data_IF_170699829306
#
_entry.id   IF_170699829306
#
_cell.length_a   1.000
_cell.length_b   1.000
_cell.length_c   1.000
_cell.angle_alpha   90.00
_cell.angle_beta   90.00
_cell.angle_gamma   90.00
#
_symmetry.space_group_name_H-M   'P 1'
#
loop_
_entity.id
_entity.type
_entity.pdbx_description
1 polymer ?
#
# COMPACT_ATOMS: atom_id res chain seq x y z
N UNK A 1 -16.89 -14.77 -1.71
CA UNK A 1 -15.91 -14.77 -2.01
C UNK A 1 -15.29 -16.13 -1.94
N UNK A 2 -14.83 -17.40 -2.81
CA UNK A 2 -14.51 -18.74 -2.30
C UNK A 2 -13.27 -18.24 -1.81
N UNK A 3 -12.66 -18.94 -0.87
CA UNK A 3 -11.44 -19.23 -0.46
C UNK A 3 -10.06 -19.78 -1.33
N UNK A 4 -9.36 -19.24 -1.98
CA UNK A 4 -8.24 -19.66 -2.91
C UNK A 4 -7.66 -21.41 -1.61
N UNK A 5 -7.69 -22.33 -2.56
CA UNK A 5 -6.69 -23.51 -2.00
C UNK A 5 -5.32 -22.92 -1.73
N UNK A 6 -4.53 -23.35 -1.38
CA UNK A 6 -3.21 -23.18 -1.09
C UNK A 6 -2.66 -23.64 -2.51
N UNK A 7 -3.12 -24.73 -3.54
CA UNK A 7 -2.55 -24.53 -4.53
C UNK A 7 -3.18 -23.40 -5.56
N UNK A 8 -3.98 -23.04 -5.53
CA UNK A 8 -4.43 -21.69 -6.12
C UNK A 8 -3.54 -19.96 -5.68
N UNK A 9 -3.05 -19.95 -4.28
CA UNK A 9 -2.40 -19.42 -4.10
C UNK A 9 -1.01 -19.25 -4.65
N UNK A 10 -0.56 -20.47 -4.41
CA UNK A 10 0.96 -20.73 -4.76
C UNK A 10 0.52 -20.22 -7.07
N UNK A 11 -0.15 -20.57 -7.32
CA UNK A 11 -0.34 -20.54 -8.49
C UNK A 11 -0.22 -18.86 -9.50
N UNK A 12 -1.13 -18.25 -8.10
CA UNK A 12 -1.02 -16.73 -8.30
C UNK A 12 0.29 -15.87 -7.79
N UNK A 13 0.56 -16.42 -6.97
CA UNK A 13 2.23 -15.53 -6.52
C UNK A 13 2.99 -16.37 -7.84
N UNK A 14 3.22 -17.01 -8.48
CA UNK A 14 3.90 -17.78 -9.26
C UNK A 14 3.75 -16.83 -11.14
N UNK A 15 2.42 -15.82 -11.12
CA UNK A 15 2.77 -14.83 -12.12
C UNK A 15 3.74 -14.01 -11.61
N UNK A 16 4.10 -13.51 -10.63
CA UNK A 16 4.78 -12.18 -9.90
C UNK A 16 6.83 -13.23 -9.39
N UNK A 17 6.33 -13.82 -8.98
CA UNK A 17 7.68 -14.55 -8.25
C UNK A 17 8.24 -15.63 -8.50
N UNK A 18 9.46 -15.29 -8.73
CA UNK A 18 10.16 -16.49 -9.64
C UNK A 18 10.84 -17.81 -8.77
N UNK A 19 10.34 -18.94 -8.68
CA UNK A 19 11.43 -19.78 -7.70
C UNK A 19 10.51 -19.39 -6.70
N UNK A 20 11.39 -19.98 -5.15
CA UNK A 20 10.95 -19.85 -4.23
C UNK A 20 9.98 -20.74 -3.49
N UNK A 21 9.73 -21.48 -3.82
CA UNK A 21 8.64 -22.80 -4.42
C UNK A 21 8.10 -22.99 -2.42
N UNK A 22 9.07 -23.43 -1.71
CA UNK A 22 8.88 -23.79 -0.40
C UNK A 22 8.44 -22.85 0.41
N UNK A 23 8.64 -21.30 0.39
CA UNK A 23 8.51 -20.30 0.88
C UNK A 23 6.88 -19.97 0.45
N UNK A 24 6.75 -19.85 -0.92
CA UNK A 24 5.62 -19.58 -1.39
C UNK A 24 4.25 -20.03 -0.75
N UNK A 25 4.72 -21.99 -0.90
CA UNK A 25 4.09 -23.30 -0.07
C UNK A 25 3.16 -22.64 1.38
N UNK A 26 4.85 -22.68 1.76
CA UNK A 26 4.66 -22.50 3.53
C UNK A 26 3.47 -21.21 3.41
N UNK A 27 4.06 -19.90 3.00
CA UNK A 27 2.79 -18.24 3.12
C UNK A 27 1.33 -19.01 2.66
N UNK A 28 1.39 -19.67 1.85
CA UNK A 28 0.27 -20.10 1.42
C UNK A 28 -1.15 -20.78 2.19
N UNK A 29 0.04 -22.24 2.92
CA UNK A 29 -0.60 -22.91 4.13
C UNK A 29 -0.69 -21.76 5.21
N UNK A 30 -0.51 -20.99 5.80
CA UNK A 30 -0.59 -20.18 6.38
C UNK A 30 -1.74 -19.12 6.57
N UNK A 31 -2.37 -18.75 4.90
CA UNK A 31 -3.08 -17.86 4.96
C UNK A 31 -4.41 -19.00 5.04
N UNK A 32 -4.34 -20.06 4.23
CA UNK A 32 -5.33 -21.27 4.12
C UNK A 32 -5.36 -21.64 5.76
N UNK A 33 -4.79 -21.64 6.31
CA UNK A 33 -5.17 -22.07 7.87
C UNK A 33 -5.99 -20.81 8.78
N UNK A 34 -5.68 -19.38 8.16
CA UNK A 34 -6.48 -18.42 8.86
C UNK A 34 -8.03 -18.53 8.23
N UNK A 35 -8.11 -19.02 6.81
CA UNK A 35 -9.39 -19.52 6.49
C UNK A 35 -10.26 -20.64 7.17
N UNK A 36 -9.08 -21.38 7.44
CA UNK A 36 -9.82 -22.79 7.90
C UNK A 36 -10.34 -22.66 9.21
N UNK A 37 -9.49 -21.47 10.19
CA UNK A 37 -9.36 -21.44 11.87
C UNK A 37 -11.19 -20.15 11.74
N UNK A 38 -11.31 -19.40 10.90
CA UNK A 38 -12.60 -18.73 10.65
C UNK A 38 -13.90 -19.71 10.60
N UNK A 39 -13.59 -20.68 10.02
CA UNK A 39 -14.72 -21.82 9.58
C UNK A 39 -15.29 -22.84 11.16
N UNK A 40 -13.93 -22.80 11.98
CA UNK A 40 -14.80 -23.40 13.38
C UNK A 40 -15.30 -22.72 14.36
N UNK A 41 -16.08 -23.49 15.10
CA UNK A 41 -16.67 -23.06 16.12
C UNK A 41 -15.97 -22.48 17.32
N UNK A 42 -16.89 -21.05 17.69
CA UNK A 42 -16.28 -20.25 18.50
C UNK A 42 -15.09 -20.13 19.41
N UNK A 43 -15.43 -21.36 20.57
CA UNK A 43 -14.80 -21.96 21.59
C UNK A 43 -13.41 -22.78 21.02
N UNK A 44 -13.14 -22.87 19.95
CA UNK A 44 -11.94 -23.93 19.40
C UNK A 44 -11.11 -22.54 18.27
N UNK A 45 -12.08 -21.68 17.92
CA UNK A 45 -11.53 -20.87 16.75
C UNK A 45 -10.33 -19.36 18.01
N UNK A 46 -11.05 -19.35 19.08
CA UNK A 46 -10.36 -18.48 20.03
C UNK A 46 -8.90 -19.29 20.77
N UNK A 47 -9.15 -20.49 20.31
CA UNK A 47 -7.78 -21.59 20.79
C UNK A 47 -6.14 -21.66 20.07
N UNK A 48 -6.81 -21.69 18.58
CA UNK A 48 -5.94 -21.44 17.31
C UNK A 48 -5.06 -20.13 16.84
N UNK A 49 -4.25 -19.36 17.35
CA UNK A 49 -3.30 -18.92 17.14
C UNK A 49 -2.54 -18.64 15.82
N UNK A 50 -2.84 -17.46 14.99
CA UNK A 50 -2.06 -18.23 13.47
C UNK A 50 -0.31 -18.43 13.96
N UNK A 51 0.17 -18.59 12.75
CA UNK A 51 1.45 -19.31 12.88
C UNK A 51 2.15 -18.51 12.12
N UNK A 52 2.93 -16.97 13.05
CA UNK A 52 4.16 -16.42 12.38
C UNK A 52 5.15 -16.93 11.76
N UNK A 53 5.42 -16.50 10.30
CA UNK A 53 6.88 -16.80 9.69
C UNK A 53 7.69 -15.79 9.22
N UNK A 54 8.99 -16.95 9.21
CA UNK A 54 9.88 -16.05 8.98
C UNK A 54 11.23 -16.85 8.21
N UNK A 55 10.75 -15.15 7.47
CA UNK A 55 11.82 -15.45 5.92
C UNK A 55 13.24 -15.02 5.98
N UNK A 56 13.97 -16.10 5.94
CA UNK A 56 15.69 -15.79 5.95
C UNK A 56 16.36 -16.20 4.55
N UNK A 57 16.47 -15.16 4.26
CA UNK A 57 17.68 -15.04 2.95
C UNK A 57 18.25 -14.00 3.02
N UNK A 58 18.81 -13.53 1.60
CA UNK A 58 19.53 -12.08 0.70
C UNK A 58 18.72 -11.47 0.85
N UNK A 59 19.22 -9.92 0.44
CA UNK A 59 18.39 -8.92 -0.08
C UNK A 59 17.77 -9.21 -1.47
N UNK A 60 16.69 -8.90 -2.00
CA UNK A 60 16.34 -8.36 -3.21
C UNK A 60 15.56 -9.89 -3.73
N UNK A 61 15.57 -10.81 -3.10
CA UNK A 61 14.98 -12.35 -3.43
C UNK A 61 13.30 -12.75 -3.47
N UNK A 62 12.33 -11.64 -2.98
CA UNK A 62 11.43 -11.66 -3.13
C UNK A 62 10.62 -11.61 -1.77
N UNK A 63 11.64 -11.86 -0.36
CA UNK A 63 11.24 -11.96 0.71
C UNK A 63 9.42 -10.56 0.78
N UNK A 64 9.51 -9.70 0.53
CA UNK A 64 8.63 -8.44 1.03
C UNK A 64 7.79 -8.75 -0.34
N UNK A 65 8.20 -8.74 -1.65
CA UNK A 65 7.10 -9.57 -3.01
C UNK A 65 5.91 -10.80 -2.52
N UNK A 66 6.52 -11.67 -1.67
CA UNK A 66 5.58 -12.58 -1.47
C UNK A 66 4.58 -11.92 -0.60
N UNK A 67 4.78 -11.46 0.37
CA UNK A 67 3.64 -10.78 1.58
C UNK A 67 2.76 -10.11 1.00
N UNK A 68 3.41 -8.90 -0.01
CA UNK A 68 2.72 -8.15 -0.18
C UNK A 68 1.73 -8.61 -1.50
N UNK A 69 2.09 -9.50 -2.02
CA UNK A 69 1.02 -10.18 -3.48
C UNK A 69 -0.43 -11.27 -2.39
N UNK A 70 0.55 -11.85 -1.38
CA UNK A 70 -0.43 -12.32 -0.61
C UNK A 70 -1.80 -11.32 0.19
N UNK A 71 -1.24 -10.21 0.78
CA UNK A 71 -2.12 -9.56 1.06
C UNK A 71 -2.88 -9.04 0.21
N UNK A 72 -2.83 -8.66 -1.41
CA UNK A 72 -3.48 -7.98 -2.55
C UNK A 72 -4.57 -9.27 -2.54
N UNK A 73 -3.88 -10.28 -2.94
CA UNK A 73 -4.67 -11.79 -3.09
C UNK A 73 -6.06 -12.11 -2.33
N UNK A 74 -6.35 -11.64 -0.66
CA UNK A 74 -6.92 -11.32 0.05
C UNK A 74 -7.70 -10.22 0.50
N UNK A 75 -7.73 -9.03 -0.04
CA UNK A 75 -7.93 -8.03 0.31
C UNK A 75 -7.80 -7.37 1.58
N UNK A 76 -6.29 -8.14 2.10
CA UNK A 76 -5.88 -8.45 3.64
C UNK A 76 -5.27 -6.77 3.68
N UNK A 77 -5.52 -6.00 5.00
CA UNK A 77 -4.57 -4.99 5.71
C UNK A 77 -3.20 -5.36 5.66
N UNK A 78 -2.67 -4.71 4.81
CA UNK A 78 -1.05 -4.90 4.86
C UNK A 78 -0.38 -3.73 5.30
N UNK A 79 0.51 -3.67 5.91
CA UNK A 79 2.12 -2.51 6.15
C UNK A 79 3.15 -3.46 6.39
N UNK A 80 4.08 -2.59 5.51
CA UNK A 80 5.69 -3.70 6.13
C UNK A 80 6.24 -2.37 7.26
N UNK A 81 6.83 -2.84 7.94
CA UNK A 81 7.45 -2.73 8.71
C UNK A 81 9.20 -2.07 8.92
N UNK A 82 10.26 -1.98 9.50
CA UNK A 82 11.64 -2.14 9.74
C UNK A 82 11.39 -2.17 11.05
N UNK A 83 12.17 -3.40 11.12
CA UNK A 83 12.66 -3.40 12.88
C UNK A 83 13.52 -2.58 13.42
N UNK A 84 14.44 -2.02 12.79
CA UNK A 84 15.61 -1.18 13.15
C UNK A 84 14.80 0.57 13.48
N UNK A 85 13.74 0.28 12.79
CA UNK A 85 12.81 2.24 12.94
C UNK A 85 12.07 2.27 14.92
N UNK A 86 12.45 1.26 15.07
CA UNK A 86 11.64 1.02 16.70
C UNK A 86 12.68 1.27 17.51
N UNK A 87 11.89 1.59 18.92
CA UNK A 87 13.25 2.09 19.83
C UNK A 87 12.51 1.28 20.91
N UNK A 88 13.30 0.84 22.06
CA UNK A 88 12.83 0.45 23.21
C UNK A 88 11.64 1.71 24.14
N UNK A 89 11.11 1.02 24.60
CA UNK A 89 10.08 2.16 25.64
C UNK A 89 11.02 2.93 26.65
N UNK A 90 10.22 4.64 26.20
CA UNK A 90 11.23 5.40 26.93
C UNK A 90 12.66 6.30 26.14
N UNK A 91 13.00 5.94 25.28
CA UNK A 91 13.99 6.15 24.31
C UNK A 91 13.13 7.07 23.08
N UNK A 92 13.79 7.98 22.60
CA UNK A 92 13.19 8.76 21.45
C UNK A 92 12.80 8.23 20.31
N UNK A 93 12.29 7.61 19.52
CA UNK A 93 12.07 7.11 18.22
C UNK A 93 10.35 6.38 18.37
N UNK A 94 10.47 5.56 17.55
CA UNK A 94 9.02 5.11 16.74
C UNK A 94 8.69 4.02 18.26
N UNK A 95 7.73 3.92 18.87
CA UNK A 95 6.88 2.86 19.56
C UNK A 95 6.47 1.31 18.66
N UNK A 96 5.91 0.50 19.17
CA UNK A 96 5.89 -1.03 18.35
C UNK A 96 4.44 -1.25 17.66
N UNK A 97 3.59 -0.41 18.93
CA UNK A 97 2.36 -0.16 18.37
C UNK A 97 1.93 0.76 17.63
N UNK A 98 2.90 1.58 17.24
CA UNK A 98 2.40 2.41 16.28
C UNK A 98 2.31 1.21 14.31
N UNK A 99 2.62 0.20 14.40
CA UNK A 99 2.56 -0.60 13.60
C UNK A 99 1.69 -1.36 13.52
N UNK A 100 0.60 -1.13 14.42
CA UNK A 100 -1.09 -1.66 14.68
C UNK A 100 -1.64 -0.17 14.63
N UNK A 101 -1.79 0.69 14.98
CA UNK A 101 -1.95 2.17 14.55
C UNK A 101 -2.27 2.58 13.04
N UNK A 102 -1.07 2.22 12.10
CA UNK A 102 -0.80 2.39 10.53
C UNK A 102 -1.56 1.27 10.44
N UNK A 103 -1.28 -0.54 10.82
CA UNK A 103 -2.43 -0.87 9.97
C UNK A 103 -3.65 -0.64 9.99
N UNK A 104 -4.34 -0.47 11.22
CA UNK A 104 -5.81 0.03 11.66
C UNK A 104 -5.95 1.12 10.40
N UNK A 105 -5.74 2.32 10.67
CA UNK A 105 -5.71 3.49 9.55
C UNK A 105 -5.78 3.23 8.07
N UNK A 106 -4.82 2.55 7.77
CA UNK A 106 -5.01 1.74 6.13
C UNK A 106 -6.30 0.85 5.95
N UNK A 107 -6.52 0.09 7.23
CA UNK A 107 -8.02 -0.45 7.33
C UNK A 107 -9.01 0.26 6.92
N UNK A 108 -9.09 1.01 7.73
CA UNK A 108 -10.11 2.15 7.66
C UNK A 108 -10.36 2.60 6.45
N UNK A 109 -9.47 3.20 5.65
CA UNK A 109 -9.14 3.79 4.18
C UNK A 109 -9.51 2.91 2.98
N UNK A 110 -9.13 1.75 3.29
CA UNK A 110 -9.70 0.68 2.55
C UNK A 110 -10.95 0.25 2.31
N UNK A 111 -11.82 -0.03 3.51
CA UNK A 111 -13.10 -0.25 3.78
C UNK A 111 -13.48 1.26 3.45
N UNK A 112 -13.40 2.47 3.53
CA UNK A 112 -14.22 3.63 3.24
C UNK A 112 -14.07 3.73 1.86
N UNK A 113 -12.88 3.41 0.93
CA UNK A 113 -12.97 3.70 -0.67
C UNK A 113 -13.84 2.19 -1.13
N UNK A 114 -13.83 0.87 -0.46
CA UNK A 114 -14.96 0.10 -1.01
C UNK A 114 -16.28 0.48 -0.48
N UNK A 115 -16.96 1.45 0.14
CA UNK A 115 -17.77 1.86 0.56
C UNK A 115 -18.09 2.91 -0.46
N UNK A 116 -17.22 4.31 -0.67
CA UNK A 116 -17.71 4.62 -1.75
C UNK A 116 -17.96 4.30 -3.02
N UNK A 117 -17.23 3.51 -3.07
CA UNK A 117 -17.37 2.48 -4.60
C UNK A 117 -18.47 2.25 -4.84
N UNK A 118 -19.37 1.37 -3.60
CA UNK A 118 -20.32 0.49 -3.84
C UNK A 118 -21.49 1.80 -3.82
N UNK A 119 -21.63 2.95 -3.03
CA UNK A 119 -22.28 4.30 -3.22
C UNK A 119 -22.51 5.13 -4.20
N UNK A 120 -21.07 4.79 -5.10
CA UNK A 120 -21.16 5.85 -6.45
C UNK A 120 -22.08 6.41 -7.05
N UNK A 121 -22.66 5.14 -7.48
CA UNK A 121 -23.81 5.68 -8.53
C UNK A 121 -25.15 6.31 -7.91
N UNK A 122 -25.02 5.66 -6.50
CA UNK A 122 -26.45 6.49 -6.01
C UNK A 122 -26.29 7.88 -5.20
N UNK A 123 -24.64 8.14 -4.62
CA UNK A 123 -24.35 9.65 -4.94
C UNK A 123 -24.04 10.76 -6.05
N UNK A 124 -24.09 9.93 -7.13
CA UNK A 124 -24.31 10.54 -8.36
C UNK A 124 -25.58 11.15 -9.01
N UNK A 125 -26.50 10.01 -8.75
CA UNK A 125 -27.33 10.25 -8.94
C UNK A 125 -28.49 11.58 -7.95
N UNK A 126 -27.78 11.65 -6.95
CA UNK A 126 -28.30 12.70 -5.78
C UNK A 126 -27.68 13.89 -6.10
N UNK A 127 -25.96 13.82 -6.34
CA UNK A 127 -25.67 15.04 -7.00
C UNK A 127 -26.17 15.39 -8.13
N UNK A 128 -26.47 15.13 -9.13
CA UNK A 128 -27.31 15.42 -9.94
C UNK A 128 -28.55 16.00 -9.98
N UNK A 129 -28.94 15.29 -8.71
CA UNK A 129 -30.77 16.22 -8.75
C UNK A 129 -30.35 17.51 -7.76
N UNK A 130 -29.66 17.63 -6.91
CA UNK A 130 -29.03 18.59 -6.06
C UNK A 130 -28.42 19.78 -7.11
N UNK A 131 -27.84 19.48 -8.00
CA UNK A 131 -27.10 20.63 -8.96
C UNK A 131 -28.68 20.71 -10.07
N UNK A 132 -29.53 20.24 -9.99
CA UNK A 132 -30.77 20.54 -10.71
C UNK A 132 -31.68 21.65 -9.79
N UNK A 133 -31.36 21.44 -8.49
CA UNK A 133 -32.08 22.28 -7.51
C UNK A 133 -31.59 23.27 -7.17
N UNK A 134 -30.48 23.34 -7.19
CA UNK A 134 -29.15 24.87 -7.22
C UNK A 134 -29.68 25.63 -8.97
N UNK A 135 -29.64 25.05 -9.90
CA UNK A 135 -29.96 25.77 -11.42
C UNK A 135 -31.92 25.98 -10.93
N UNK A 136 -32.78 25.50 -10.98
CA UNK A 136 -34.14 25.53 -10.45
C UNK A 136 -34.45 25.23 -9.32
N UNK A 137 -34.79 26.21 -8.57
CA UNK A 137 -34.87 26.24 -7.18
C UNK A 137 -36.68 25.68 -6.93
N UNK A 138 -36.95 24.62 -6.04
CA UNK A 138 -38.05 23.84 -6.06
C UNK A 138 -38.88 25.95 -5.45
N UNK A 139 -39.98 26.25 -5.95
CA UNK A 139 -40.54 27.45 -5.33
C UNK A 139 -41.16 27.00 -4.12
N UNK A 140 -40.98 28.15 -3.07
CA UNK A 140 -41.80 27.70 -1.76
C UNK A 140 -42.97 27.90 -1.42
N UNK A 141 -43.82 26.63 -1.55
CA UNK A 141 -45.49 26.72 -1.50
C UNK A 141 -46.37 27.86 -0.89
N UNK A 142 -45.55 28.52 0.35
CA UNK A 142 -45.60 29.74 1.23
C UNK A 142 -45.92 31.23 0.97
N UNK A 143 -45.62 31.54 -0.15
CA UNK A 143 -46.23 33.03 -0.90
C UNK A 143 -46.96 32.79 -2.11
N UNK A 144 -48.16 33.25 -2.09
CA UNK A 144 -48.96 34.21 -2.96
C UNK A 144 -49.71 32.86 -4.41
N UNK A 145 -50.90 32.80 -3.88
CA UNK A 145 -51.52 32.35 -5.11
C UNK A 145 -51.05 32.96 -6.76
N UNK A 146 -50.96 32.49 -7.61
CA UNK A 146 -50.30 32.54 -9.12
C UNK A 146 -49.23 31.89 -9.31
N UNK A 147 -48.07 31.26 -9.08
CA UNK A 147 -46.84 30.37 -9.39
C UNK A 147 -47.51 29.40 -10.61
N UNK A 148 -47.69 28.68 -11.66
CA UNK A 148 -47.67 28.17 -12.71
C UNK A 148 -45.99 27.26 -13.02
N UNK A 149 -45.22 26.82 -12.13
CA UNK A 149 -44.26 26.05 -11.93
C UNK A 149 -44.13 24.57 -11.40
N UNK A 150 -45.37 24.42 -10.41
CA UNK A 150 -45.34 22.60 -10.65
C UNK A 150 -46.32 21.75 -11.35
N UNK A 151 -46.34 22.66 -13.24
CA UNK A 151 -47.11 22.23 -13.74
C UNK A 151 -46.14 20.86 -15.00
N UNK A 152 -46.58 20.63 -15.60
CA UNK A 152 -45.83 19.96 -16.69
C UNK A 152 -44.49 20.60 -17.59
N UNK A 153 -44.97 22.01 -17.50
CA UNK A 153 -43.68 23.07 -17.63
C UNK A 153 -42.55 23.17 -16.91
N UNK A 154 -42.38 23.26 -15.65
CA UNK A 154 -41.68 22.84 -14.74
C UNK A 154 -40.39 21.19 -14.50
N UNK A 155 -41.43 20.04 -15.23
CA UNK A 155 -40.44 19.00 -15.56
C UNK A 155 -39.91 18.70 -17.13
N UNK A 156 -40.43 19.60 -17.91
CA UNK A 156 -39.79 19.71 -19.13
C UNK A 156 -38.74 20.33 -19.26
N UNK A 157 -38.87 21.47 -18.50
CA UNK A 157 -37.70 22.59 -18.08
C UNK A 157 -36.71 21.79 -17.64
N UNK A 158 -36.74 21.02 -16.72
CA UNK A 158 -36.15 20.41 -15.16
C UNK A 158 -34.80 19.27 -16.42
N UNK A 159 -35.96 18.35 -17.13
CA UNK A 159 -35.47 17.24 -17.96
C UNK A 159 -34.50 17.93 -18.59
N UNK A 160 -35.18 19.25 -19.80
CA UNK A 160 -33.54 19.62 -20.42
C UNK A 160 -32.63 20.54 -20.10
N UNK A 161 -32.48 20.52 -18.99
CA UNK A 161 -31.14 21.42 -17.80
C UNK A 161 -30.47 19.49 -17.16
N UNK A 162 -31.03 18.92 -17.02
CA UNK A 162 -30.34 17.93 -17.52
C UNK A 162 -29.90 16.90 -18.34
N UNK A 163 -30.28 17.01 -19.53
CA UNK A 163 -29.90 17.05 -20.88
C UNK A 163 -28.48 17.74 -20.96
N UNK A 164 -28.59 18.66 -20.72
CA UNK A 164 -27.57 20.32 -20.96
C UNK A 164 -26.31 19.86 -19.81
N UNK A 165 -26.49 19.30 -18.70
CA UNK A 165 -25.59 18.81 -17.69
C UNK A 165 -24.97 17.86 -17.87
N UNK A 166 -26.11 16.26 -18.73
CA UNK A 166 -24.65 15.24 -19.20
C UNK A 166 -24.37 15.56 -20.37
N UNK A 167 -24.43 16.30 -21.08
CA UNK A 167 -24.33 17.22 -22.70
C UNK A 167 -22.99 18.10 -22.01
N UNK A 168 -22.51 18.09 -20.62
CA UNK A 168 -21.49 19.20 -20.18
C UNK A 168 -21.38 20.62 -20.74
N UNK A 169 -22.65 21.18 -20.85
CA UNK A 169 -22.67 22.75 -21.70
C UNK A 169 -22.81 23.69 -20.60
N UNK A 170 -22.95 23.33 -19.62
CA UNK A 170 -23.88 24.30 -18.19
C UNK A 170 -22.05 23.91 -17.37
N UNK A 171 -21.09 23.22 -17.30
CA UNK A 171 -20.10 22.94 -16.70
C UNK A 171 -19.18 24.39 -16.41
N UNK A 172 -18.99 25.20 -17.10
CA UNK A 172 -18.64 26.47 -16.63
C UNK A 172 -19.59 27.68 -16.29
N UNK A 173 -21.11 27.64 -15.95
CA UNK A 173 -22.40 28.29 -15.47
C UNK A 173 -21.71 28.35 -13.95
N UNK A 174 -21.91 29.49 -13.36
CA UNK A 174 -21.78 29.63 -11.71
C UNK A 174 -23.25 29.23 -11.04
N UNK A 175 -22.97 29.02 -10.06
CA UNK A 175 -23.63 28.47 -9.20
C UNK A 175 -23.49 28.82 -7.82
N UNK A 176 -24.43 29.08 -6.69
CA UNK A 176 -24.05 29.60 -5.22
C UNK A 176 -24.02 28.30 -4.47
N UNK A 177 -23.07 27.28 -3.96
CA UNK A 177 -23.06 26.54 -2.84
C UNK A 177 -23.16 26.89 -1.55
N UNK A 178 -23.81 26.25 -0.57
CA UNK A 178 -23.30 26.25 0.90
C UNK A 178 -22.41 24.91 0.53
N UNK A 179 -21.28 24.68 1.06
CA UNK A 179 -20.30 24.39 1.24
C UNK A 179 -19.79 24.33 2.75
N UNK A 180 -19.71 23.30 3.58
CA UNK A 180 -19.40 23.43 5.06
C UNK A 180 -17.84 23.80 4.88
N UNK A 181 -17.33 25.01 5.58
CA UNK A 181 -15.97 25.79 5.57
C UNK A 181 -15.42 24.27 6.71
N UNK A 182 -14.32 23.31 5.39
CA UNK A 182 -13.32 22.56 6.63
C UNK A 182 -12.60 23.99 7.32
N UNK A 183 -12.74 24.53 8.29
CA UNK A 183 -11.62 25.18 9.07
C UNK A 183 -10.62 24.08 9.04
N UNK A 184 -9.57 24.66 8.64
CA UNK A 184 -8.65 24.00 8.71
C UNK A 184 -7.46 24.81 9.46
N UNK A 185 -7.46 24.72 10.97
CA UNK A 185 -6.84 25.52 11.72
C UNK A 185 -5.49 25.84 11.29
N UNK A 186 -4.95 27.25 11.05
CA UNK A 186 -3.46 27.56 10.82
C UNK A 186 -2.61 27.28 12.03
N UNK A 187 -2.74 26.26 12.65
CA UNK A 187 -2.08 25.54 13.87
C UNK A 187 -0.91 24.72 13.21
N UNK A 188 -0.61 24.25 12.16
CA UNK A 188 0.13 23.50 11.78
C UNK A 188 1.52 23.67 11.84
N UNK A 189 1.92 25.04 12.00
CA UNK A 189 3.09 25.53 12.01
C UNK A 189 3.89 25.54 13.20
N UNK A 190 3.38 25.60 14.51
CA UNK A 190 4.24 25.19 15.21
C UNK A 190 4.00 23.92 16.50
N UNK A 191 3.67 22.97 15.70
CA UNK A 191 3.86 21.35 16.55
C UNK A 191 5.41 20.73 16.29
N UNK A 192 6.15 21.10 17.66
CA UNK A 192 7.29 20.25 17.50
C UNK A 192 6.86 18.79 18.07
N UNK A 193 7.87 17.71 17.63
CA UNK A 193 7.68 16.58 17.71
C UNK A 193 7.33 16.38 19.06
N UNK A 194 6.37 16.23 19.64
CA UNK A 194 5.71 15.91 21.27
C UNK A 194 4.48 15.99 21.60
N UNK A 195 3.90 17.02 20.30
CA UNK A 195 2.68 17.36 20.78
C UNK A 195 1.00 16.62 20.20
N UNK A 196 1.23 15.89 19.50
CA UNK A 196 0.22 14.81 19.16
C UNK A 196 -0.26 14.27 19.85
N UNK A 197 0.06 13.75 20.48
CA UNK A 197 -1.16 13.39 21.92
C UNK A 197 -2.32 14.51 22.73
N UNK A 198 -1.71 15.72 22.75
CA UNK A 198 -2.72 17.17 22.98
C UNK A 198 -3.28 17.43 21.77
N UNK A 199 -3.13 17.49 20.77
CA UNK A 199 -4.14 17.68 19.81
C UNK A 199 -5.22 16.90 19.06
N UNK A 200 -5.68 15.77 19.76
CA UNK A 200 -6.77 14.59 19.69
C UNK A 200 -7.78 15.21 20.56
N UNK A 201 -7.27 15.88 21.80
CA UNK A 201 -8.26 16.27 22.32
C UNK A 201 -8.84 17.59 22.43
N UNK A 202 -8.01 18.44 22.09
CA UNK A 202 -8.39 19.57 21.80
C UNK A 202 -9.52 20.35 20.22
N UNK A 203 -9.35 19.31 19.28
CA UNK A 203 -10.22 18.86 18.28
C UNK A 203 -11.36 18.19 18.42
N UNK A 204 -11.98 17.85 19.47
CA UNK A 204 -12.86 16.97 19.94
C UNK A 204 -13.47 17.87 20.46
N UNK A 205 -12.89 18.66 21.58
CA UNK A 205 -13.62 19.91 22.94
C UNK A 205 -14.35 20.79 22.04
N UNK A 206 -13.16 21.72 21.20
CA UNK A 206 -13.72 22.57 20.34
C UNK A 206 -14.68 22.85 18.96
N UNK A 207 -14.51 21.40 18.66
CA UNK A 207 -15.45 21.14 17.10
C UNK A 207 -16.89 21.11 17.78
N UNK A 208 -17.29 20.77 18.85
CA UNK A 208 -18.76 20.97 19.29
C UNK A 208 -19.09 22.18 20.16
N UNK A 209 -18.04 23.14 19.83
CA UNK A 209 -18.71 24.46 20.91
C UNK A 209 -19.20 25.22 19.71
N UNK A 210 -18.63 25.76 17.99
CA UNK A 210 -18.25 26.38 17.25
C UNK A 210 -19.65 25.92 16.30
N UNK A 211 -20.58 26.55 16.18
CA UNK A 211 -22.09 26.22 15.17
C UNK A 211 -20.97 26.20 13.78
N UNK A 212 -21.25 24.89 13.22
CA UNK A 212 -20.35 25.06 11.93
C UNK A 212 -21.44 25.90 10.85
N UNK A 213 -20.17 26.98 10.86
CA UNK A 213 -20.63 27.68 9.84
C UNK A 213 -20.57 27.66 8.60
N UNK A 214 -21.94 27.21 7.91
CA UNK A 214 -22.24 27.11 5.85
C UNK A 214 -21.96 28.04 5.63
N UNK A 215 -20.60 28.65 4.78
CA UNK A 215 -20.46 29.52 3.85
C UNK A 215 -21.09 29.33 2.23
N UNK A 216 -21.80 30.47 2.08
CA UNK A 216 -22.35 30.55 0.73
C UNK A 216 -21.01 31.26 -0.37
N UNK A 217 -20.57 30.02 -1.45
CA UNK A 217 -19.44 30.14 -2.17
C UNK A 217 -19.92 29.91 -3.58
N UNK A 218 -19.48 30.95 -4.38
CA UNK A 218 -20.02 30.82 -5.58
C UNK A 218 -18.95 29.56 -6.15
N UNK A 219 -19.33 28.95 -7.26
CA UNK A 219 -18.25 27.86 -7.99
C UNK A 219 -19.05 27.68 -9.55
N UNK A 220 -18.32 27.11 -9.98
CA UNK A 220 -18.79 26.60 -11.56
C UNK A 220 -19.29 25.06 -11.16
N UNK A 221 -20.07 24.70 -12.29
CA UNK A 221 -21.12 23.55 -11.65
C UNK A 221 -19.83 22.39 -12.26
N UNK A 222 -18.45 22.76 -12.68
CA UNK A 222 -17.69 21.19 -12.98
C UNK A 222 -17.08 21.58 -11.31
N UNK A 223 -17.01 22.32 -10.05
CA UNK A 223 -16.24 22.48 -8.98
C UNK A 223 -17.50 21.97 -8.10
N UNK A 224 -18.69 22.63 -8.23
CA UNK A 224 -19.93 22.29 -7.24
C UNK A 224 -19.92 20.95 -7.57
N UNK A 225 -20.29 19.86 -8.66
CA UNK A 225 -20.34 18.50 -8.63
C UNK A 225 -19.20 17.44 -7.97
N UNK A 226 -18.00 18.22 -7.58
CA UNK A 226 -17.03 17.56 -6.93
C UNK A 226 -17.42 17.90 -5.79
N UNK A 227 -17.47 19.07 -5.24
CA UNK A 227 -18.39 19.34 -3.78
C UNK A 227 -19.15 18.27 -3.23
N UNK A 228 -19.99 18.66 -4.09
CA UNK A 228 -21.68 18.08 -3.78
C UNK A 228 -21.39 16.28 -3.67
N UNK A 229 -21.02 15.74 -4.59
CA UNK A 229 -20.69 14.21 -4.51
C UNK A 229 -19.97 14.35 -3.33
N UNK A 230 -18.91 14.57 -3.05
CA UNK A 230 -17.98 14.27 -1.93
C UNK A 230 -19.07 14.33 -0.77
N UNK A 231 -20.14 15.44 -0.43
CA UNK A 231 -21.36 15.68 0.74
C UNK A 231 -22.11 14.62 0.54
N UNK A 232 -22.45 14.06 -0.64
CA UNK A 232 -23.61 12.54 -0.59
C UNK A 232 -22.90 11.75 -0.92
N UNK A 233 -21.62 11.08 -1.17
CA UNK A 233 -20.69 10.48 -0.16
C UNK A 233 -20.78 10.01 0.75
N UNK A 234 -20.44 11.17 2.10
CA UNK A 234 -20.41 11.37 3.12
C UNK A 234 -21.67 10.62 4.19
N UNK A 235 -23.09 11.40 3.00
CA UNK A 235 -24.05 11.25 3.83
C UNK A 235 -24.28 9.56 3.99
N UNK A 236 -24.07 9.04 2.86
CA UNK A 236 -24.31 7.43 2.56
C UNK A 236 -23.38 7.09 3.14
N UNK A 237 -22.11 7.21 3.29
CA UNK A 237 -21.15 6.48 4.23
C UNK A 237 -21.50 6.61 5.59
N UNK A 238 -21.71 5.41 6.36
CA UNK A 238 -21.61 5.49 7.98
C UNK A 238 -20.40 5.17 8.17
N UNK A 239 -19.46 6.24 8.60
CA UNK A 239 -18.35 6.42 9.28
C UNK A 239 -18.19 5.31 10.61
N UNK A 240 -19.03 5.32 11.49
CA UNK A 240 -19.19 4.13 12.48
C UNK A 240 -19.15 2.50 12.02
N UNK A 241 -19.62 2.58 11.10
CA UNK A 241 -19.92 1.07 10.58
C UNK A 241 -18.39 0.74 9.38
N UNK A 242 -17.84 1.95 8.74
CA UNK A 242 -16.60 2.07 8.14
C UNK A 242 -15.60 1.48 9.17
N UNK A 243 -15.52 2.19 10.52
CA UNK A 243 -14.55 1.92 11.30
C UNK A 243 -14.78 0.71 11.95
N UNK A 244 -16.08 -0.33 12.36
CA UNK A 244 -16.02 -1.07 12.91
C UNK A 244 -15.74 -2.12 11.74
N UNK A 245 -16.26 -2.32 10.90
CA UNK A 245 -15.71 -3.65 9.76
C UNK A 245 -14.25 -3.20 9.45
N UNK A 246 -13.27 -2.15 9.80
CA UNK A 246 -12.33 -2.03 9.57
C UNK A 246 -10.99 -2.76 10.58
N UNK A 247 -11.42 -2.65 11.95
CA UNK A 247 -11.40 -2.93 13.10
C UNK A 247 -11.48 -4.44 12.83
N UNK A 248 -12.35 -4.96 12.63
CA UNK A 248 -12.91 -6.72 12.42
C UNK A 248 -11.81 -6.96 11.57
N UNK A 249 -11.52 -6.69 10.32
CA UNK A 249 -10.59 -6.49 9.19
C UNK A 249 -9.68 -6.65 10.04
N UNK A 250 -8.83 -6.16 10.37
CA UNK A 250 -7.66 -5.82 11.04
C UNK A 250 -7.03 -6.75 11.71
N UNK A 251 -8.59 -7.52 12.56
CA UNK A 251 -8.00 -8.52 13.91
C UNK A 251 -8.25 -9.41 13.49
N UNK A 252 -8.78 -10.17 12.09
CA UNK A 252 -9.01 -11.09 11.33
C UNK A 252 -8.43 -11.86 10.31
N UNK A 253 -7.91 -10.24 9.56
CA UNK A 253 -7.07 -10.72 8.39
C UNK A 253 -5.79 -10.32 8.31
N UNK A 254 -5.54 -8.88 9.20
CA UNK A 254 -4.47 -7.87 8.98
C UNK A 254 -3.01 -8.36 8.93
N UNK A 255 -1.88 -8.49 8.64
CA UNK A 255 -0.91 -8.88 7.79
C UNK A 255 0.37 -7.64 7.95
N UNK A 256 0.82 -8.17 9.21
CA UNK A 256 2.46 -7.11 9.67
C UNK A 256 3.56 -7.73 9.15
N UNK A 257 4.31 -7.23 8.28
CA UNK A 257 5.62 -7.56 7.49
C UNK A 257 6.82 -6.72 8.38
N UNK A 258 7.21 -7.55 8.91
CA UNK A 258 8.50 -6.89 9.95
C UNK A 258 9.79 -6.72 8.98
N UNK A 259 10.65 -6.31 8.31
CA UNK A 259 11.89 -6.38 7.31
C UNK A 259 12.84 -6.21 8.43
N UNK A 260 14.16 -6.42 7.93
CA UNK A 260 15.25 -6.21 8.76
C UNK A 260 15.04 -6.69 10.38
N UNK A 261 14.67 -7.94 10.80
CA UNK A 261 14.69 -8.66 11.51
C UNK A 261 15.68 -8.96 12.74
N UNK A 262 16.66 -9.57 12.02
CA UNK A 262 18.49 -9.59 11.85
C UNK A 262 19.15 -8.42 12.45
N UNK A 263 18.63 -7.23 12.14
CA UNK A 263 19.38 -5.92 13.04
C UNK A 263 19.31 -5.81 13.81
N UNK A 264 17.87 -6.32 14.53
CA UNK A 264 17.73 -6.49 16.14
C UNK A 264 17.97 -7.53 16.71
N UNK A 265 18.54 -8.47 15.84
CA UNK A 265 18.45 -10.23 16.66
C UNK A 265 20.27 -9.53 17.10
N UNK A 266 20.99 -10.87 17.86
CA UNK A 266 22.08 -10.49 18.67
C UNK A 266 22.10 -9.51 19.90
N UNK A 267 23.29 -10.05 20.54
CA UNK A 267 23.74 -9.50 21.88
C UNK A 267 24.20 -8.27 21.97
N UNK A 268 24.30 -6.95 22.36
CA UNK A 268 25.70 -6.27 22.59
C UNK A 268 26.48 -6.11 22.14
N UNK A 269 27.48 -5.80 21.74
CA UNK A 269 28.80 -5.94 21.51
C UNK A 269 29.35 -4.95 21.87
N UNK A 270 28.60 -3.42 21.96
CA UNK A 270 29.38 -2.09 22.21
C UNK A 270 28.86 -1.06 24.10
N UNK A 271 29.80 -1.14 24.41
CA UNK A 271 29.25 -0.37 25.82
C UNK A 271 28.83 1.70 25.43
N UNK A 272 27.74 1.29 24.97
CA UNK A 272 27.79 2.84 24.41
C UNK A 272 26.36 3.48 24.97
N UNK A 273 25.18 4.48 25.06
CA UNK A 273 24.06 4.47 25.39
C UNK A 273 23.16 4.20 23.56
N UNK A 274 23.12 3.04 23.11
CA UNK A 274 22.77 2.67 22.24
C UNK A 274 21.45 2.36 22.46
N UNK A 275 20.28 2.39 21.58
CA UNK A 275 18.75 1.57 22.08
C UNK A 275 18.99 0.09 21.93
N UNK A 276 18.57 -0.80 23.02
CA UNK A 276 18.96 -1.87 23.30
C UNK A 276 18.04 -2.22 22.25
N UNK A 277 18.51 -3.53 21.31
CA UNK A 277 18.18 -4.71 20.05
C UNK A 277 17.12 -5.39 20.62
N UNK A 278 18.02 -5.95 21.97
CA UNK A 278 17.00 -6.62 22.65
C UNK A 278 15.45 -6.34 23.83
N UNK A 279 15.53 -5.00 23.97
CA UNK A 279 14.57 -4.11 24.12
C UNK A 279 13.27 -4.26 23.43
N UNK A 280 13.76 -3.44 22.11
CA UNK A 280 12.83 -4.09 20.98
C UNK A 280 12.17 -5.22 20.75
N UNK A 281 12.82 -6.16 20.83
CA UNK A 281 12.47 -8.00 20.89
C UNK A 281 11.73 -7.80 21.57
N UNK A 282 11.47 -7.29 23.19
CA UNK A 282 11.07 -7.84 24.41
C UNK A 282 9.84 -6.23 24.15
N UNK A 283 9.66 -5.35 23.81
CA UNK A 283 8.64 -4.74 23.11
C UNK A 283 7.82 -5.14 21.99
N UNK A 284 8.38 -5.96 21.09
CA UNK A 284 7.38 -6.43 20.11
C UNK A 284 6.64 -7.92 20.50
N UNK A 285 6.75 -8.58 21.66
CA UNK A 285 7.14 -9.57 22.09
C UNK A 285 5.44 -9.51 22.08
N UNK A 286 4.89 -8.55 22.96
CA UNK A 286 3.66 -8.75 23.46
C UNK A 286 2.44 -8.27 22.48
N UNK A 287 3.10 -7.59 21.16
CA UNK A 287 2.09 -7.55 19.91
C UNK A 287 2.09 -8.74 19.30
N UNK A 288 2.91 -9.43 19.06
CA UNK A 288 3.35 -10.94 18.38
C UNK A 288 2.72 -11.97 18.89
N UNK A 289 2.28 -12.11 20.56
CA UNK A 289 1.66 -13.06 20.75
C UNK A 289 0.23 -12.53 21.13
N UNK A 290 -0.23 -11.16 21.21
CA UNK A 290 -1.34 -10.70 21.57
C UNK A 290 -2.14 -10.08 22.48
N UNK A 291 -2.05 -8.28 21.96
CA UNK A 291 -2.68 -7.48 23.27
C UNK A 291 -3.39 -6.75 22.92
N UNK A 292 -4.61 -5.68 23.59
CA UNK A 292 -4.80 -4.95 23.06
C UNK A 292 -4.32 -3.35 22.48
N UNK A 293 -4.57 -3.17 21.34
CA UNK A 293 -3.60 -1.77 21.12
C UNK A 293 -4.19 -0.36 21.39
N UNK A 294 -4.74 0.98 21.16
CA UNK A 294 -5.02 1.77 21.59
C UNK A 294 -4.64 2.37 20.06
N UNK A 295 -5.65 2.55 19.52
CA UNK A 295 -5.82 3.57 18.15
C UNK A 295 -6.75 4.79 18.21
N UNK A 296 -6.33 5.55 17.33
CA UNK A 296 -7.45 6.50 17.21
C UNK A 296 -8.80 6.17 16.42
N UNK A 297 -8.98 5.30 15.84
CA UNK A 297 -10.44 4.63 16.14
C UNK A 297 -11.16 3.14 16.90
N UNK A 298 -10.26 3.16 17.55
CA UNK A 298 -11.09 2.22 18.86
C UNK A 298 -9.75 1.34 19.12
N UNK A 299 -9.82 0.64 19.84
CA UNK A 299 -9.38 -0.79 20.55
C UNK A 299 -9.49 -1.70 19.72
N UNK A 300 -7.81 -2.45 19.12
CA UNK A 300 -7.34 -3.67 17.99
C UNK A 300 -7.28 -4.40 19.06
N UNK A 301 -7.40 -5.97 18.74
CA UNK A 301 -6.83 -7.10 19.42
C UNK A 301 -5.75 -7.31 18.31
N UNK A 302 -4.64 -8.30 18.37
CA UNK A 302 -3.44 -8.40 17.78
C UNK A 302 -3.47 -10.26 17.73
N UNK A 303 -4.11 -10.54 18.17
CA UNK A 303 -4.29 -11.96 18.18
C UNK A 303 -4.03 -13.03 17.42
N UNK A 304 -4.63 -12.50 15.79
CA UNK A 304 -4.80 -13.08 15.05
C UNK A 304 -4.04 -12.18 13.63
N UNK A 305 -3.72 -11.30 14.02
CA UNK A 305 -2.74 -10.39 13.19
C UNK A 305 -1.64 -11.30 12.16
N UNK A 306 -1.81 -11.56 11.43
CA UNK A 306 -0.18 -12.54 10.50
C UNK A 306 1.00 -11.70 11.06
N UNK A 307 1.80 -12.48 11.50
CA UNK A 307 3.11 -11.46 11.30
C UNK A 307 4.19 -12.00 10.48
N UNK A 308 4.76 -11.45 9.63
CA UNK A 308 5.54 -12.40 8.90
C UNK A 308 6.99 -11.44 8.95
N UNK A 309 7.75 -12.22 9.55
CA UNK A 309 9.00 -11.37 9.25
C UNK A 309 10.24 -11.91 8.84
N UNK A 310 11.50 -10.80 8.40
CA UNK A 310 12.25 -11.12 7.27
C UNK A 310 13.54 -10.65 7.83
N UNK A 311 14.59 -11.33 7.17
CA UNK A 311 15.97 -10.80 7.47
C UNK A 311 17.11 -11.60 6.47
N UNK A 312 18.27 -10.77 6.42
CA UNK A 312 19.53 -11.83 6.04
C UNK A 312 20.07 -12.82 6.58
N UNK A 313 19.73 -12.62 7.85
CA UNK A 313 20.57 -13.03 8.69
C UNK A 313 22.26 -14.00 8.46
N UNK A 314 22.88 -12.85 7.94
CA UNK A 314 24.80 -13.12 7.00
C UNK A 314 25.02 -13.35 8.70
N UNK A 315 24.91 -12.31 9.25
CA UNK A 315 25.73 -12.37 10.60
C UNK A 315 25.33 -12.33 12.18
N UNK A 316 23.98 -12.32 12.46
CA UNK A 316 23.54 -12.89 12.93
C UNK A 316 23.10 -14.20 12.73
N UNK A 317 22.18 -14.52 13.48
CA UNK A 317 21.62 -16.12 13.32
C UNK A 317 20.42 -16.24 14.24
N UNK A 318 19.02 -16.58 13.19
CA UNK A 318 17.38 -16.62 14.04
C UNK A 318 17.68 -17.44 15.52
N UNK A 319 18.82 -18.00 16.03
CA UNK A 319 19.00 -18.14 17.32
C UNK A 319 19.73 -17.64 18.24
N UNK A 320 20.01 -16.21 17.36
CA UNK A 320 20.11 -15.09 18.36
C UNK A 320 19.08 -14.10 18.74
N UNK A 321 18.03 -14.22 18.26
CA UNK A 321 16.67 -14.05 18.90
C UNK A 321 16.44 -14.37 20.52
N UNK A 322 15.35 -13.84 21.09
CA UNK A 322 15.33 -13.98 22.18
C UNK A 322 14.71 -15.16 22.39
N UNK A 323 14.20 -16.36 23.25
CA UNK A 323 13.84 -17.68 23.12
C UNK A 323 12.68 -17.48 22.72
N UNK A 324 11.69 -16.38 23.25
CA UNK A 324 10.39 -16.26 23.73
C UNK A 324 9.99 -15.84 21.88
N UNK A 325 10.80 -14.92 21.12
CA UNK A 325 10.69 -14.33 19.79
C UNK A 325 10.45 -15.81 18.87
N UNK A 326 11.59 -16.49 19.72
CA UNK A 326 11.92 -17.97 18.22
C UNK A 326 10.73 -18.85 18.58
N UNK A 327 10.21 -19.00 19.87
CA UNK A 327 8.87 -19.34 19.81
C UNK A 327 7.86 -19.29 19.37
N UNK A 328 7.36 -17.84 18.63
CA UNK A 328 6.54 -16.89 18.23
C UNK A 328 6.51 -17.52 16.44
N UNK A 329 7.64 -17.36 16.09
CA UNK A 329 7.92 -17.81 15.04
C UNK A 329 8.49 -19.10 14.32
N UNK A 330 7.10 -20.20 14.54
CA UNK A 330 7.50 -21.39 13.93
C UNK A 330 7.65 -21.90 12.62
N UNK A 331 7.44 -21.16 11.57
CA UNK A 331 7.46 -21.49 10.36
C UNK A 331 8.29 -20.79 9.87
N UNK A 332 9.95 -21.33 9.92
CA UNK A 332 10.98 -20.84 8.95
C UNK A 332 11.47 -21.51 7.64
N UNK A 333 11.23 -20.09 6.92
CA UNK A 333 11.85 -20.29 5.25
C UNK A 333 12.78 -20.17 4.93
N UNK A 334 13.49 -20.64 3.90
CA UNK A 334 15.43 -20.24 3.77
C UNK A 334 14.41 -20.07 2.40
N UNK A 335 14.90 -18.69 2.01
CA UNK A 335 14.70 -17.89 0.32
C UNK A 335 15.71 -18.38 -0.29
N UNK A 336 16.41 -18.96 -1.75
CA UNK A 336 17.62 -19.17 -2.35
C UNK A 336 17.94 -18.14 -2.76
N UNK A 337 19.21 -18.18 -3.01
CA UNK A 337 19.94 -16.86 -4.16
C UNK A 337 19.30 -17.24 -5.21
N UNK A 338 18.95 -16.24 -5.85
CA UNK A 338 18.69 -16.34 -7.77
C UNK A 338 19.97 -16.70 -8.60
N UNK A 339 19.62 -18.25 -8.99
CA UNK A 339 20.54 -18.09 -9.99
C UNK A 339 20.69 -17.19 -11.67
N UNK A 340 21.48 -17.28 -12.60
CA UNK A 340 21.31 -16.84 -13.79
C UNK A 340 20.08 -16.72 -14.16
N UNK A 341 20.02 -18.15 -14.34
CA UNK A 341 18.63 -18.64 -14.80
C UNK A 341 16.90 -17.96 -14.22
N UNK A 342 17.27 -17.78 -13.14
CA UNK A 342 16.14 -17.01 -12.63
C UNK A 342 15.76 -15.70 -12.93
N UNK A 343 17.30 -14.76 -12.93
CA UNK A 343 17.44 -13.55 -13.65
C UNK A 343 16.68 -13.74 -14.81
N UNK A 344 16.77 -14.62 -15.72
CA UNK A 344 16.48 -14.38 -16.97
C UNK A 344 14.93 -14.47 -16.91
N UNK A 345 14.22 -15.23 -16.04
CA UNK A 345 13.12 -15.46 -16.12
C UNK A 345 12.27 -13.88 -15.11
N UNK A 346 12.78 -13.78 -14.20
CA UNK A 346 12.47 -12.28 -13.46
C UNK A 346 12.48 -11.46 -14.73
N UNK A 347 13.44 -11.06 -15.38
CA UNK A 347 13.24 -10.06 -16.71
C UNK A 347 12.43 -10.32 -17.32
N UNK A 348 11.66 -11.31 -17.69
CA UNK A 348 10.86 -11.84 -18.99
C UNK A 348 9.16 -12.23 -18.36
N UNK A 349 9.33 -13.36 -17.79
CA UNK A 349 8.04 -13.90 -16.92
C UNK A 349 6.82 -13.51 -16.61
N UNK A 350 7.65 -12.54 -15.29
CA UNK A 350 6.36 -11.75 -14.63
C UNK A 350 5.41 -10.82 -15.19
N UNK A 351 4.23 -10.90 -14.69
CA UNK A 351 3.21 -9.91 -15.70
C UNK A 351 4.01 -8.77 -15.43
N UNK A 352 4.39 -8.07 -14.30
CA UNK A 352 4.82 -6.66 -13.90
C UNK A 352 6.67 -7.22 -14.55
N UNK A 353 7.42 -7.41 -15.26
CA UNK A 353 8.93 -7.83 -15.65
C UNK A 353 9.13 -6.43 -15.93
N UNK A 354 10.58 -6.60 -15.74
CA UNK A 354 11.21 -5.64 -15.98
C UNK A 354 11.36 -5.22 -17.33
N UNK A 355 11.22 -6.16 -18.38
CA UNK A 355 11.58 -5.68 -19.66
C UNK A 355 10.28 -5.07 -20.12
N UNK A 356 8.71 -5.83 -20.01
CA UNK A 356 7.60 -5.16 -19.84
C UNK A 356 7.50 -3.42 -19.50
N UNK A 357 8.25 -3.22 -18.25
CA UNK A 357 8.40 -2.03 -17.83
C UNK A 357 8.35 -0.67 -18.70
N UNK A 358 10.08 -1.18 -18.73
CA UNK A 358 10.26 -0.01 -19.51
C UNK A 358 9.83 -0.30 -20.95
N UNK A 359 9.77 -1.20 -21.52
CA UNK A 359 9.23 -0.85 -22.74
C UNK A 359 8.03 -0.32 -22.60
N UNK A 360 6.66 -0.21 -21.55
CA UNK A 360 5.69 0.25 -21.57
C UNK A 360 6.10 2.07 -21.31
N UNK A 361 6.85 2.22 -20.25
CA UNK A 361 7.38 3.57 -19.71
C UNK A 361 7.67 4.54 -21.49
N UNK A 362 8.97 3.77 -22.15
CA UNK A 362 9.54 4.38 -23.58
C UNK A 362 8.63 4.68 -24.28
N UNK A 363 7.54 3.69 -24.45
CA UNK A 363 6.09 3.63 -25.44
C UNK A 363 5.07 5.29 -25.17
N UNK A 364 5.61 5.43 -23.93
CA UNK A 364 4.91 6.80 -23.52
C UNK A 364 5.08 7.97 -24.48
N UNK A 365 6.95 7.80 -24.74
CA UNK A 365 7.13 9.03 -25.98
C UNK A 365 7.38 8.79 -27.37
N UNK A 366 6.58 7.27 -27.33
CA UNK A 366 6.87 7.20 -28.94
C UNK A 366 7.08 5.79 -29.49
N UNK A 367 8.88 5.92 -28.42
CA UNK A 367 9.96 4.64 -28.41
C UNK A 367 9.49 3.41 -28.45
N UNK A 368 9.61 2.57 -29.44
CA UNK A 368 9.36 1.36 -29.24
C UNK A 368 10.39 0.34 -28.79
N UNK A 369 11.04 -0.35 -27.78
CA UNK A 369 12.12 -1.22 -27.07
C UNK A 369 12.09 -2.63 -27.46
N UNK A 370 12.77 -3.28 -28.19
CA UNK A 370 12.73 -5.30 -28.32
C UNK A 370 13.59 -5.18 -27.98
N UNK A 371 13.98 -6.07 -26.36
CA UNK A 371 15.16 -7.14 -25.94
C UNK A 371 15.20 -8.01 -26.86
N UNK A 372 16.34 -8.52 -27.93
CA UNK A 372 17.00 -9.87 -28.02
C UNK A 372 16.70 -10.81 -26.93
N UNK A 373 17.07 -12.28 -27.25
CA UNK A 373 17.27 -13.04 -26.26
C UNK A 373 18.85 -12.86 -25.68
N UNK A 374 19.60 -12.51 -26.75
CA UNK A 374 20.85 -12.64 -26.69
C UNK A 374 21.19 -11.32 -25.23
N UNK A 375 20.30 -10.24 -25.95
CA UNK A 375 20.40 -9.12 -24.09
C UNK A 375 20.16 -9.91 -22.75
N UNK A 376 18.81 -10.21 -23.01
CA UNK A 376 18.28 -11.11 -21.39
C UNK A 376 19.12 -11.93 -21.13
N UNK A 377 20.24 -12.59 -21.86
CA UNK A 377 21.31 -13.15 -21.33
C UNK A 377 22.14 -12.98 -20.33
N UNK A 378 22.61 -11.78 -21.75
CA UNK A 378 23.65 -11.12 -20.90
C UNK A 378 23.58 -10.20 -19.53
N UNK A 379 22.03 -9.19 -19.68
CA UNK A 379 21.52 -8.59 -18.63
C UNK A 379 22.38 -9.77 -17.32
N UNK A 380 21.39 -10.92 -17.71
CA UNK A 380 21.05 -11.68 -16.42
C UNK A 380 22.57 -12.59 -15.81
N UNK A 381 23.38 -12.45 -17.03
CA UNK A 381 24.87 -12.87 -17.01
C UNK A 381 25.48 -11.62 -15.32
N UNK A 382 25.45 -10.62 -16.18
CA UNK A 382 26.43 -9.87 -15.93
C UNK A 382 25.59 -9.50 -14.13
N UNK A 383 24.49 -9.44 -13.98
CA UNK A 383 23.65 -9.20 -12.71
C UNK A 383 23.87 -10.39 -11.82
N UNK A 384 24.27 -11.86 -12.70
CA UNK A 384 24.49 -13.11 -11.49
C UNK A 384 26.35 -12.97 -11.18
N UNK A 385 27.16 -12.60 -11.86
CA UNK A 385 28.74 -12.09 -11.71
C UNK A 385 28.52 -10.92 -10.69
N UNK A 386 27.99 -9.79 -10.92
CA UNK A 386 28.03 -8.72 -9.70
C UNK A 386 27.48 -9.16 -8.19
N UNK A 387 26.51 -10.55 -8.41
CA UNK A 387 26.11 -10.76 -7.24
C UNK A 387 26.80 -11.38 -6.40
N UNK A 388 27.80 -12.33 -7.40
CA UNK A 388 28.72 -13.13 -6.82
C UNK A 388 29.71 -12.28 -6.32
N UNK A 389 30.87 -11.07 -7.10
CA UNK A 389 31.94 -10.55 -6.94
C UNK A 389 31.75 -9.48 -5.77
N UNK A 390 30.43 -9.43 -5.68
CA UNK A 390 30.44 -8.06 -4.79
C UNK A 390 28.96 -8.46 -3.38
N UNK A 391 28.47 -7.28 -2.91
CA UNK A 391 27.49 -7.88 -1.72
C UNK A 391 26.22 -8.11 -3.00
N UNK A 392 25.33 -9.60 -2.38
CA UNK A 392 24.31 -10.22 -3.05
C UNK A 392 23.31 -9.06 -2.67
N UNK A 393 22.45 -8.55 -3.61
CA UNK A 393 21.48 -7.21 -3.61
C UNK A 393 20.44 -8.07 -4.22
N UNK A 394 20.89 -9.22 -4.75
CA UNK A 394 19.33 -10.32 -5.16
C UNK A 394 19.21 -9.51 -6.75
N UNK A 395 17.61 -9.26 -7.13
CA UNK A 395 16.41 -8.85 -8.02
C UNK A 395 17.09 -7.52 -8.31
N UNK A 396 17.47 -6.64 -7.50
CA UNK A 396 17.60 -5.22 -7.44
C UNK A 396 18.83 -4.67 -8.05
N UNK A 397 19.86 -5.91 -8.28
CA UNK A 397 20.88 -5.55 -9.39
C UNK A 397 20.04 -5.57 -10.79
N UNK A 398 19.28 -5.93 -11.13
CA UNK A 398 18.76 -5.96 -12.67
C UNK A 398 17.94 -4.24 -12.88
N UNK A 399 17.26 -3.93 -11.69
CA UNK A 399 16.97 -2.02 -11.83
C UNK A 399 17.91 -1.43 -12.32
N UNK A 400 19.44 -1.53 -11.70
CA UNK A 400 20.85 -1.12 -11.98
C UNK A 400 21.19 -0.93 -13.16
N UNK A 401 21.31 -2.43 -13.58
CA UNK A 401 21.70 -2.69 -14.46
C UNK A 401 20.99 -2.67 -16.43
N UNK A 402 19.93 -2.50 -15.51
CA UNK A 402 18.17 -1.97 -16.99
C UNK A 402 18.45 -0.51 -17.21
N UNK A 403 18.39 0.28 -15.73
CA UNK A 403 18.75 2.01 -16.00
C UNK A 403 20.18 2.02 -16.95
N UNK A 404 21.46 1.75 -16.44
CA UNK A 404 21.99 2.00 -16.92
C UNK A 404 22.54 1.52 -18.85
N UNK A 405 21.56 0.45 -18.89
CA UNK A 405 21.72 -0.13 -20.36
C UNK A 405 20.71 0.60 -20.98
N UNK A 406 19.94 1.41 -20.55
CA UNK A 406 18.73 2.27 -21.16
C UNK A 406 19.12 3.59 -20.99
N UNK A 407 20.61 3.89 -20.27
CA UNK A 407 20.40 5.62 -20.06
C UNK A 407 20.27 6.40 -21.28
N UNK A 408 21.20 6.51 -22.32
CA UNK A 408 21.10 7.17 -23.56
C UNK A 408 19.96 6.83 -24.68
N UNK A 409 19.65 5.90 -24.20
CA UNK A 409 17.32 5.27 -24.41
C UNK A 409 16.68 6.58 -24.42
N UNK A 410 16.69 6.51 -22.91
CA UNK A 410 16.03 7.31 -22.32
C UNK A 410 15.91 8.99 -22.34
N UNK A 411 17.71 9.14 -22.53
CA UNK A 411 17.98 10.58 -22.54
C UNK A 411 17.72 10.85 -23.66
N UNK A 412 17.76 10.27 -25.01
CA UNK A 412 17.48 10.64 -26.41
C UNK A 412 15.93 10.39 -26.80
N UNK A 413 15.43 9.64 -26.01
CA UNK A 413 14.03 9.16 -26.48
C UNK A 413 13.16 10.56 -27.30
N UNK A 414 13.04 11.30 -26.81
CA UNK A 414 12.01 12.36 -27.55
C UNK A 414 12.47 12.61 -29.27
N UNK A 415 13.97 12.15 -29.46
CA UNK A 415 14.53 12.48 -30.74
C UNK A 415 15.32 11.20 -31.34
N UNK A 416 14.70 9.91 -31.17
CA UNK A 416 15.19 8.71 -30.97
C UNK A 416 14.50 8.19 -32.20
N UNK A 417 14.81 7.14 -32.95
CA UNK A 417 14.10 6.28 -33.94
C UNK A 417 13.03 5.28 -32.84
N UNK A 418 11.68 5.14 -34.33
CA UNK A 418 10.53 4.72 -33.23
C UNK A 418 10.69 3.49 -32.87
N UNK A 419 11.73 2.47 -33.30
CA UNK A 419 12.05 1.23 -32.93
C UNK A 419 13.23 1.47 -33.02
N UNK A 420 13.36 0.17 -31.55
CA UNK A 420 15.15 0.43 -31.10
C UNK A 420 15.43 -1.65 -30.82
N UNK A 421 16.20 -2.00 -31.41
CA UNK A 421 16.74 -3.42 -30.94
C UNK A 421 17.87 -3.54 -30.01
N UNK A 422 17.53 -3.91 -29.04
CA UNK A 422 18.65 -4.17 -27.62
C UNK A 422 18.93 -5.53 -28.38
N UNK A 423 20.45 -5.57 -28.35
CA UNK A 423 21.66 -6.94 -28.61
C UNK A 423 22.17 -7.82 -27.55
N UNK A 424 22.89 -8.30 -27.84
CA UNK A 424 23.93 -8.95 -26.68
C UNK A 424 25.17 -7.78 -26.58
N UNK A 425 25.59 -7.59 -27.81
CA UNK A 425 26.63 -6.35 -28.12
C UNK A 425 26.43 -4.94 -27.62
N UNK A 426 25.58 -4.66 -27.72
CA UNK A 426 24.84 -3.36 -27.09
C UNK A 426 24.88 -3.21 -25.32
N UNK A 427 24.45 -3.96 -24.87
CA UNK A 427 24.68 -4.65 -24.09
C UNK A 427 26.10 -4.49 -22.70
N UNK A 428 26.89 -5.46 -23.93
CA UNK A 428 28.51 -5.54 -23.44
C UNK A 428 29.08 -3.78 -23.58
N UNK A 429 28.81 -3.54 -24.68
CA UNK A 429 29.40 -2.01 -25.17
C UNK A 429 28.93 -1.00 -23.80
N UNK A 430 27.57 -1.26 -23.50
CA UNK A 430 26.94 0.14 -21.93
C UNK A 430 27.36 -0.35 -21.33
N UNK A 431 28.09 -1.72 -20.66
CA UNK A 431 28.26 -1.82 -19.57
C UNK A 431 29.95 -2.39 -19.11
N UNK A 432 30.39 -2.59 -20.58
CA UNK A 432 31.86 -2.66 -20.53
C UNK A 432 32.91 -2.00 -19.42
N UNK A 433 32.67 -0.23 -19.26
CA UNK A 433 33.02 0.39 -18.37
C UNK A 433 32.73 0.03 -16.98
N UNK A 434 31.61 -0.36 -16.51
CA UNK A 434 31.25 -0.89 -15.45
C UNK A 434 31.73 -2.01 -14.65
N UNK A 435 31.85 -3.21 -15.64
CA UNK A 435 32.93 -4.73 -15.40
C UNK A 435 34.32 -4.52 -14.97
N UNK A 436 35.11 -3.35 -15.70
CA UNK A 436 36.37 -3.53 -16.02
C UNK A 436 36.49 -2.54 -14.40
N UNK A 437 36.15 -2.18 -14.13
CA UNK A 437 36.12 -1.12 -12.86
C UNK A 437 36.09 -1.58 -11.78
N UNK A 438 36.85 -2.19 -10.72
CA UNK A 438 36.09 -2.80 -9.63
C UNK A 438 35.43 -1.66 -8.63
N UNK A 439 36.33 -0.44 -8.58
CA UNK A 439 35.66 0.49 -8.12
C UNK A 439 34.70 1.56 -8.51
N UNK A 440 34.75 1.57 -9.64
CA UNK A 440 33.23 2.00 -10.31
C UNK A 440 32.24 1.04 -10.35
N UNK A 441 31.93 -0.03 -10.11
CA UNK A 441 31.22 -1.08 -10.06
C UNK A 441 30.87 -1.17 -8.76
N UNK A 442 31.45 -0.68 -8.10
CA UNK A 442 30.65 -0.92 -6.32
C UNK A 442 29.55 0.72 -5.89
N UNK A 443 30.05 1.30 -6.79
CA UNK A 443 29.14 2.79 -6.93
C UNK A 443 28.30 2.97 -7.57
N UNK A 444 28.27 1.56 -8.81
CA UNK A 444 27.08 2.24 -9.92
C UNK A 444 26.33 0.81 -10.21
N UNK A 445 26.74 -0.39 -9.80
CA UNK A 445 26.01 -1.28 -9.62
C UNK A 445 25.54 -2.31 -8.08
#
# INVERSE_FOLDING_TARGET
MDALTPKEIVRELDKYIIGQDEAKKSVAIALRNRWRRQQLPPELRDEVAPKNIIMIGPTGIGKTEIARRLARLTYAPFIKVEASKYTEVGYVGRDVESMVRELTALSVNIVRKEKTEFVSTQAKAATEERILDLLLPPVDVKSTEGSIEDGPQGERTREKLRQQLHNGKLEERIVTIEAQDRFTPMFEVFSGPGLEQMDINIHEMFGKMFPQETKRRKATIREARKIIFQEEVQKLVNMDEVIREAIIRVESSGIIFIDELDKIAGRETSKGPDVSREGVQRDLLPIIEGTTVATKHGMVKTDHILFIAAGAFHVAKPSDLIPEMQGRFPIRVELKSLSQQAFEKILTQPENSLVKQYCALLATEGVKIKFLRGAIKEIASIASLANKRMENIGARRLYTIMEKTLEDISFAATDAPAVIEINADYVKEKLAGIIKDEDASKYIL
#
